data_IF_889406060337
#
_entry.id   IF_889406060337
#
_cell.length_a   1.000
_cell.length_b   1.000
_cell.length_c   1.000
_cell.angle_alpha   90.00
_cell.angle_beta   90.00
_cell.angle_gamma   90.00
#
_symmetry.space_group_name_H-M   'P 1'
#
loop_
_entity.id
_entity.type
_entity.pdbx_description
1 polymer ?
#
# COMPACT_ATOMS: atom_id res chain seq x y z
N UNK A 1 12.22 9.96 -18.77
CA UNK A 1 11.38 9.04 -19.27
C UNK A 1 12.03 7.35 -19.97
N UNK A 2 11.33 6.77 -19.26
CA UNK A 2 11.34 5.15 -20.09
C UNK A 2 11.82 5.40 -21.64
N UNK A 3 10.98 6.75 -22.35
CA UNK A 3 10.92 6.62 -23.54
C UNK A 3 12.42 7.66 -23.99
N UNK A 4 13.30 8.10 -23.00
CA UNK A 4 14.56 8.31 -23.34
C UNK A 4 15.76 7.68 -23.15
N UNK A 5 15.47 6.26 -22.95
CA UNK A 5 16.55 5.53 -23.21
C UNK A 5 16.47 4.25 -24.31
N UNK A 6 15.36 4.58 -25.21
CA UNK A 6 15.43 3.97 -26.29
C UNK A 6 15.70 4.43 -27.49
N UNK A 7 16.33 3.29 -28.21
CA UNK A 7 17.40 4.49 -29.54
C UNK A 7 16.58 3.37 -30.69
N UNK A 8 16.17 3.99 -31.77
CA UNK A 8 15.55 3.60 -32.65
C UNK A 8 16.52 3.76 -33.73
N UNK A 9 16.84 2.14 -34.46
CA UNK A 9 17.64 2.45 -35.30
C UNK A 9 17.54 1.17 -36.40
N UNK A 10 18.09 1.22 -37.76
CA UNK A 10 17.81 0.09 -38.56
C UNK A 10 18.72 -0.99 -38.54
N UNK A 11 18.04 -2.29 -38.37
CA UNK A 11 18.89 -3.44 -37.96
C UNK A 11 20.06 -3.73 -38.63
N UNK A 12 19.99 -3.59 -40.36
CA UNK A 12 21.27 -3.37 -40.89
C UNK A 12 22.37 -2.38 -40.19
N UNK A 13 22.68 -1.32 -39.73
CA UNK A 13 23.25 -1.02 -39.12
C UNK A 13 23.65 -1.50 -37.79
N UNK A 14 22.73 -1.98 -36.70
CA UNK A 14 22.73 -2.52 -35.55
C UNK A 14 23.52 -4.33 -35.67
N UNK A 15 22.97 -4.84 -36.20
CA UNK A 15 22.94 -5.99 -36.54
C UNK A 15 25.08 -6.31 -37.25
N UNK A 16 25.19 -5.49 -37.93
CA UNK A 16 26.46 -5.61 -38.33
C UNK A 16 27.68 -4.91 -37.71
N UNK A 17 27.31 -3.88 -36.61
CA UNK A 17 27.68 -3.41 -35.70
C UNK A 17 28.34 -4.27 -34.22
N UNK A 18 27.03 -4.90 -34.54
CA UNK A 18 26.98 -5.85 -33.02
C UNK A 18 27.33 -7.24 -32.84
N UNK A 19 27.41 -8.19 -34.18
CA UNK A 19 27.73 -9.08 -34.58
C UNK A 19 26.11 -10.45 -34.53
N UNK A 20 25.22 -9.22 -34.68
CA UNK A 20 23.88 -10.17 -34.65
C UNK A 20 23.12 -10.12 -35.35
N UNK A 21 23.55 -10.53 -36.59
CA UNK A 21 23.40 -10.60 -38.34
C UNK A 21 22.11 -12.01 -37.97
N UNK A 22 21.87 -13.02 -37.66
CA UNK A 22 21.21 -13.71 -38.47
C UNK A 22 19.81 -14.08 -36.59
N UNK A 23 19.99 -13.75 -35.68
CA UNK A 23 19.22 -13.58 -34.50
C UNK A 23 18.33 -12.60 -34.41
N UNK A 24 16.91 -13.01 -34.20
CA UNK A 24 15.84 -12.20 -33.73
C UNK A 24 15.45 -12.71 -32.08
N UNK A 25 15.42 -11.36 -31.51
CA UNK A 25 15.06 -11.46 -30.05
C UNK A 25 13.32 -11.69 -29.50
N UNK A 26 12.63 -10.95 -30.37
CA UNK A 26 11.55 -10.95 -30.56
C UNK A 26 10.22 -10.41 -31.80
N UNK A 27 9.63 -11.14 -32.30
CA UNK A 27 8.73 -10.71 -33.31
C UNK A 27 7.50 -10.32 -33.09
N UNK A 28 7.29 -8.96 -33.40
CA UNK A 28 5.82 -8.17 -33.26
C UNK A 28 5.04 -8.82 -34.61
N UNK A 29 3.57 -9.44 -34.59
CA UNK A 29 3.02 -9.66 -35.42
C UNK A 29 1.74 -8.75 -35.72
N UNK A 30 1.31 -8.05 -36.82
CA UNK A 30 -0.38 -7.33 -36.32
C UNK A 30 -1.29 -8.20 -36.86
N UNK A 31 -2.12 -8.68 -35.87
CA UNK A 31 -3.23 -9.35 -36.88
C UNK A 31 -4.09 -8.53 -36.99
N UNK A 32 -5.11 -8.68 -38.02
CA UNK A 32 -6.56 -8.09 -38.52
C UNK A 32 -7.69 -8.16 -37.44
N UNK A 33 -7.60 -9.09 -36.18
CA UNK A 33 -8.89 -9.13 -35.31
C UNK A 33 -7.91 -10.05 -34.18
N UNK A 34 -8.62 -9.21 -33.13
CA UNK A 34 -7.90 -10.20 -31.60
C UNK A 34 -8.82 -11.40 -31.51
N UNK A 35 -9.51 -11.98 -32.14
CA UNK A 35 -9.88 -13.18 -32.04
C UNK A 35 -8.72 -14.43 -33.02
N UNK A 36 -8.45 -13.93 -34.12
CA UNK A 36 -7.22 -14.13 -35.00
C UNK A 36 -5.84 -13.98 -34.42
N UNK A 37 -5.80 -12.88 -33.63
CA UNK A 37 -4.54 -12.61 -32.69
C UNK A 37 -4.17 -13.78 -32.29
N UNK A 38 -5.29 -14.75 -31.13
CA UNK A 38 -5.53 -15.54 -29.89
C UNK A 38 -5.66 -16.73 -30.57
N UNK A 39 -5.99 -16.88 -31.73
CA UNK A 39 -5.80 -18.25 -32.51
C UNK A 39 -4.18 -18.63 -33.23
N UNK A 40 -3.64 -17.59 -33.77
CA UNK A 40 -1.98 -17.42 -34.05
C UNK A 40 -0.85 -17.85 -33.16
N UNK A 41 -1.26 -17.03 -31.88
CA UNK A 41 -0.91 -16.91 -30.72
C UNK A 41 -0.23 -18.30 -30.46
N UNK A 42 -1.69 -19.16 -29.83
CA UNK A 42 -1.66 -20.60 -29.87
C UNK A 42 -1.16 -21.27 -31.13
N UNK A 43 -1.42 -21.34 -32.41
CA UNK A 43 -0.41 -22.15 -33.34
C UNK A 43 0.59 -22.01 -33.82
N UNK A 44 0.99 -20.95 -33.26
CA UNK A 44 2.62 -20.70 -33.09
C UNK A 44 3.39 -21.26 -31.87
N UNK A 45 2.46 -21.04 -31.11
CA UNK A 45 2.94 -21.79 -29.61
C UNK A 45 2.96 -23.52 -29.44
N UNK A 46 2.28 -23.96 -30.54
CA UNK A 46 2.35 -25.43 -30.90
C UNK A 46 3.39 -26.09 -31.72
N UNK A 47 4.16 -24.69 -32.57
CA UNK A 47 5.08 -25.10 -33.46
C UNK A 47 5.96 -26.13 -33.09
N UNK A 48 6.57 -26.99 -33.59
CA UNK A 48 7.78 -28.07 -32.67
C UNK A 48 8.90 -27.33 -33.75
N UNK A 49 9.29 -26.59 -34.45
CA UNK A 49 10.33 -26.49 -35.15
C UNK A 49 10.75 -25.68 -34.54
N UNK A 50 10.42 -24.25 -33.70
CA UNK A 50 10.76 -23.43 -32.68
C UNK A 50 10.20 -22.87 -31.81
N UNK A 51 10.74 -22.70 -30.50
CA UNK A 51 10.21 -22.96 -28.97
C UNK A 51 10.26 -21.50 -28.77
N UNK A 52 8.90 -21.12 -29.51
CA UNK A 52 8.41 -19.27 -29.26
C UNK A 52 7.31 -19.80 -28.26
N UNK A 53 7.51 -18.42 -27.39
CA UNK A 53 6.72 -18.15 -26.52
C UNK A 53 5.97 -16.93 -26.76
N UNK A 54 4.80 -17.30 -28.03
CA UNK A 54 3.98 -16.49 -28.61
C UNK A 54 2.83 -16.41 -27.41
N UNK A 55 2.41 -15.09 -27.38
CA UNK A 55 1.47 -14.57 -26.44
C UNK A 55 0.56 -13.22 -27.13
N UNK A 56 -0.22 -13.17 -27.09
CA UNK A 56 -1.22 -11.78 -27.03
C UNK A 56 -0.42 -10.52 -26.50
N UNK A 57 -0.55 -9.49 -27.09
CA UNK A 57 -0.23 -8.00 -26.64
C UNK A 57 -0.85 -7.96 -25.15
N UNK A 58 -2.19 -8.40 -24.85
CA UNK A 58 -3.20 -8.40 -23.79
C UNK A 58 -2.21 -9.30 -23.11
N UNK A 59 -1.90 -10.16 -23.29
CA UNK A 59 -1.53 -11.36 -22.05
C UNK A 59 0.14 -11.02 -21.89
N UNK A 60 0.77 -10.23 -22.60
CA UNK A 60 1.99 -9.66 -22.63
C UNK A 60 1.52 -8.66 -21.16
N UNK A 61 0.93 -7.95 -22.00
CA UNK A 61 0.62 -6.57 -20.90
C UNK A 61 0.10 -7.03 -19.30
N UNK A 62 -0.90 -7.60 -19.62
CA UNK A 62 -0.91 -8.79 -18.22
C UNK A 62 -0.13 -9.55 -16.94
N UNK A 63 0.48 -9.72 -18.03
CA UNK A 63 1.92 -11.03 -17.49
C UNK A 63 2.67 -9.74 -16.76
N UNK A 64 3.16 -9.15 -17.29
CA UNK A 64 3.49 -7.61 -16.80
C UNK A 64 3.07 -6.75 -15.38
N UNK A 65 1.78 -6.75 -15.52
CA UNK A 65 1.06 -5.85 -14.48
C UNK A 65 0.43 -6.98 -13.28
N UNK A 66 0.67 -8.22 -13.07
CA UNK A 66 0.87 -9.34 -12.51
C UNK A 66 1.63 -9.17 -11.15
N UNK A 67 3.24 -9.07 -11.81
CA UNK A 67 4.24 -8.67 -10.98
C UNK A 67 4.26 -7.71 -10.22
N UNK A 68 4.09 -6.47 -10.53
CA UNK A 68 3.63 -5.04 -10.19
C UNK A 68 2.33 -5.00 -8.98
N UNK A 69 1.43 -6.14 -9.28
CA UNK A 69 0.34 -6.00 -8.90
C UNK A 69 0.78 -7.13 -7.09
N UNK A 70 0.98 -7.69 -7.24
CA UNK A 70 1.27 -9.00 -6.28
C UNK A 70 2.28 -7.74 -5.18
N UNK A 71 3.56 -7.11 -5.63
CA UNK A 71 4.14 -6.37 -5.17
C UNK A 71 2.98 -5.37 -4.57
N UNK A 72 2.05 -4.37 -4.35
CA UNK A 72 1.32 -3.52 -4.38
C UNK A 72 0.50 -4.68 -3.14
N UNK A 73 0.24 -5.65 -3.02
CA UNK A 73 -0.39 -6.50 -2.52
C UNK A 73 0.28 -6.84 -1.33
N UNK A 74 1.72 -6.81 -1.26
CA UNK A 74 2.72 -7.02 -0.27
C UNK A 74 2.49 -5.87 0.53
N UNK A 75 2.52 -4.87 0.14
CA UNK A 75 2.77 -3.45 0.94
C UNK A 75 1.58 -3.31 1.43
N UNK A 76 0.17 -3.35 0.94
CA UNK A 76 -1.09 -3.33 1.25
C UNK A 76 -1.20 -3.88 2.73
N UNK A 77 -0.62 -5.08 2.64
CA UNK A 77 -0.15 -6.27 3.89
C UNK A 77 0.13 -5.50 4.59
N UNK A 78 1.44 -5.45 4.35
CA UNK A 78 2.20 -4.66 5.84
C UNK A 78 1.40 -3.28 5.99
N UNK A 79 1.22 -2.60 5.38
CA UNK A 79 0.49 -1.74 6.14
C UNK A 79 -0.76 -1.65 6.96
N UNK A 80 -1.59 -2.86 6.90
CA UNK A 80 -2.36 -3.29 7.60
C UNK A 80 -1.96 -3.74 8.89
N UNK A 81 -1.16 -4.65 8.86
CA UNK A 81 0.22 -5.33 9.92
C UNK A 81 0.66 -3.91 11.10
N UNK A 82 1.09 -2.86 10.62
CA UNK A 82 1.24 -1.81 11.05
C UNK A 82 0.23 -0.84 11.37
N UNK A 83 -0.96 -0.91 10.93
CA UNK A 83 -2.24 -0.35 11.49
C UNK A 83 -2.87 -1.00 12.68
N UNK A 84 -2.57 -2.13 12.80
CA UNK A 84 -2.63 -3.52 13.89
C UNK A 84 -1.87 -2.71 15.01
N UNK A 85 -0.58 -2.49 14.63
CA UNK A 85 0.67 -2.30 15.83
C UNK A 85 0.41 -1.08 16.27
N UNK A 86 -0.16 0.23 15.21
CA UNK A 86 -0.29 1.59 16.05
C UNK A 86 -1.80 1.55 17.16
N UNK A 87 -2.70 0.72 16.66
CA UNK A 87 -3.69 0.65 17.84
C UNK A 87 -3.88 -0.04 18.80
N UNK A 88 -2.56 -1.00 18.87
CA UNK A 88 -2.33 -1.51 20.28
C UNK A 88 -1.52 0.00 20.97
N UNK A 89 -0.72 0.33 20.06
CA UNK A 89 -0.16 1.15 20.79
C UNK A 89 -0.69 2.93 21.58
N UNK A 90 -1.95 2.98 20.75
CA UNK A 90 -2.67 3.81 20.73
C UNK A 90 -3.79 3.26 22.48
N UNK A 91 -3.70 1.95 22.46
CA UNK A 91 -4.75 1.61 23.77
C UNK A 91 -3.64 1.36 24.82
N UNK A 92 -2.41 1.25 24.57
CA UNK A 92 -1.38 0.87 25.36
C UNK A 92 -1.46 2.85 26.06
N UNK A 93 -1.27 3.49 25.37
CA UNK A 93 -1.11 4.75 25.80
C UNK A 93 -2.49 5.52 26.80
N UNK A 94 -3.86 5.04 26.19
CA UNK A 94 -4.82 5.20 26.81
C UNK A 94 -5.01 5.03 28.22
N UNK A 95 -4.73 3.25 28.24
CA UNK A 95 -5.07 2.78 29.33
C UNK A 95 -3.59 3.20 30.76
N UNK A 96 -2.72 3.77 30.20
CA UNK A 96 -1.32 4.31 30.82
C UNK A 96 -2.31 5.84 31.59
N UNK A 97 -2.92 6.39 30.70
CA UNK A 97 -3.44 7.94 31.11
C UNK A 97 -4.98 7.47 31.52
N UNK A 98 -5.23 6.59 31.90
CA UNK A 98 -6.95 6.43 32.49
C UNK A 98 -6.31 5.80 33.67
N UNK A 99 -5.47 4.96 33.92
CA UNK A 99 -4.54 4.90 35.15
C UNK A 99 -4.49 5.78 35.92
N UNK A 100 -3.73 6.70 35.49
CA UNK A 100 -2.89 7.96 36.03
C UNK A 100 -4.43 8.97 36.71
N UNK A 101 -5.62 9.03 36.20
CA UNK A 101 -6.75 9.59 36.03
C UNK A 101 -7.68 9.04 36.47
N UNK A 102 -7.64 7.80 37.78
CA UNK A 102 -8.89 7.11 38.20
C UNK A 102 -9.25 7.64 38.85
N UNK A 103 -8.39 8.35 40.37
CA UNK A 103 -9.29 8.72 41.32
C UNK A 103 -10.20 10.22 41.16
N UNK A 104 -10.04 10.68 40.41
CA UNK A 104 -10.72 11.64 39.64
C UNK A 104 -11.64 11.58 39.15
N UNK A 105 -11.85 10.49 38.05
CA UNK A 105 -13.02 9.58 37.72
C UNK A 105 -14.04 9.39 38.97
N UNK A 106 -13.09 8.90 39.59
CA UNK A 106 -14.13 8.58 41.18
C UNK A 106 -14.33 9.42 41.85
N UNK A 107 -14.09 10.80 41.89
CA UNK A 107 -14.61 11.53 42.90
C UNK A 107 -15.81 11.98 41.96
N UNK A 108 -15.80 12.62 40.60
CA UNK A 108 -16.70 13.22 39.38
C UNK A 108 -18.07 12.27 39.57
N UNK A 109 -17.89 10.82 39.55
CA UNK A 109 -19.02 9.70 39.52
C UNK A 109 -19.77 9.77 40.57
N UNK A 110 -19.05 10.15 41.88
CA UNK A 110 -19.45 10.05 43.22
C UNK A 110 -20.66 11.74 43.19
N UNK A 111 -20.44 12.52 42.79
CA UNK A 111 -20.48 13.59 42.29
C UNK A 111 -22.19 13.85 40.98
N UNK A 112 -22.28 12.65 40.58
CA UNK A 112 -23.15 12.05 39.71
C UNK A 112 -23.45 12.61 37.98
N UNK A 113 -21.65 12.67 38.07
CA UNK A 113 -21.47 12.61 36.37
C UNK A 113 -21.86 11.12 35.91
N UNK A 114 -22.65 11.32 34.84
CA UNK A 114 -22.59 10.65 33.70
C UNK A 114 -21.56 9.26 33.17
N UNK A 115 -21.62 8.27 32.96
CA UNK A 115 -20.31 7.15 32.60
C UNK A 115 -20.33 7.63 31.15
N UNK A 116 -21.25 8.14 30.08
CA UNK A 116 -21.22 8.70 29.02
C UNK A 116 -20.08 9.76 28.75
N UNK A 117 -20.13 10.72 29.81
CA UNK A 117 -19.27 12.16 29.20
C UNK A 117 -17.99 11.25 29.51
N UNK A 118 -17.61 10.68 30.52
CA UNK A 118 -16.29 9.94 30.83
C UNK A 118 -15.92 9.69 29.37
N UNK A 119 -16.35 8.61 28.43
CA UNK A 119 -16.11 8.08 27.94
C UNK A 119 -16.20 8.86 26.44
N UNK A 120 -17.06 9.58 26.64
CA UNK A 120 -16.73 11.19 24.81
C UNK A 120 -15.25 11.73 25.66
N UNK A 121 -14.99 12.26 26.79
CA UNK A 121 -13.63 12.73 27.03
C UNK A 121 -12.52 12.13 26.80
N UNK A 122 -12.22 11.00 26.61
CA UNK A 122 -11.48 9.88 26.59
C UNK A 122 -11.62 9.38 25.00
N UNK A 123 -12.19 9.20 24.32
CA UNK A 123 -12.59 9.09 22.85
C UNK A 123 -12.55 10.17 22.21
N UNK A 124 -13.12 11.70 22.58
CA UNK A 124 -12.26 12.68 21.99
C UNK A 124 -10.36 13.38 21.88
N UNK A 125 -9.75 12.46 23.16
CA UNK A 125 -8.74 12.59 23.58
C UNK A 125 -7.68 11.78 22.39
N UNK A 126 -8.75 10.44 22.22
CA UNK A 126 -7.74 9.30 21.37
C UNK A 126 -7.75 9.81 20.01
N UNK A 127 -9.14 10.08 19.77
CA UNK A 127 -9.61 11.09 18.03
C UNK A 127 -8.61 12.30 17.91
N UNK A 128 -7.91 13.19 19.11
CA UNK A 128 -7.54 14.42 18.41
C UNK A 128 -5.68 13.75 18.55
N UNK A 129 -5.50 13.05 19.72
CA UNK A 129 -4.07 12.07 19.04
C UNK A 129 -3.80 11.44 17.65
N UNK A 130 -5.24 11.06 17.45
CA UNK A 130 -5.07 10.12 16.04
C UNK A 130 -4.56 11.54 15.14
N UNK A 131 -5.80 12.53 15.02
CA UNK A 131 -5.70 13.70 13.91
C UNK A 131 -4.24 13.75 13.93
N UNK A 132 -3.64 14.73 15.19
CA UNK A 132 -2.61 15.08 15.13
C UNK A 132 -1.71 14.35 14.62
N UNK A 133 -1.61 12.78 14.55
CA UNK A 133 -0.46 11.95 14.53
C UNK A 133 -0.74 11.66 12.82
N UNK A 134 -1.88 11.34 12.68
CA UNK A 134 -2.83 11.39 10.72
C UNK A 134 -1.85 12.82 9.93
N UNK A 135 -1.74 13.90 10.82
CA UNK A 135 -1.09 15.33 9.91
C UNK A 135 -0.29 15.27 9.95
N UNK A 136 0.51 14.49 11.12
CA UNK A 136 1.83 14.54 11.05
C UNK A 136 2.41 13.44 10.28
N UNK A 137 2.17 12.09 9.99
CA UNK A 137 2.49 11.06 9.30
C UNK A 137 1.94 11.51 7.49
N UNK A 138 0.87 12.46 7.53
CA UNK A 138 0.63 12.90 6.36
C UNK A 138 2.05 13.66 5.77
N UNK A 139 2.49 14.71 6.65
CA UNK A 139 3.58 15.78 6.06
C UNK A 139 4.43 15.06 6.14
N UNK A 140 4.85 14.22 6.79
CA UNK A 140 6.25 13.34 6.92
C UNK A 140 5.75 12.74 5.01
N UNK A 141 4.65 11.83 4.89
CA UNK A 141 4.50 11.31 3.46
C UNK A 141 5.13 12.31 2.18
N UNK A 142 4.43 13.24 2.62
CA UNK A 142 4.57 14.38 1.38
C UNK A 142 5.90 14.43 1.06
N UNK A 143 6.77 14.26 1.95
CA UNK A 143 8.05 14.49 1.54
C UNK A 143 8.42 13.26 0.43
N UNK A 144 8.25 11.84 0.79
CA UNK A 144 8.36 10.85 -0.04
C UNK A 144 7.54 11.29 -1.14
N UNK A 145 6.47 12.24 -1.78
CA UNK A 145 6.72 12.04 -3.13
C UNK A 145 7.25 12.55 -4.06
N UNK A 146 7.47 12.14 -5.27
CA UNK A 146 8.21 12.43 -6.39
C UNK A 146 9.79 11.48 -5.91
N UNK A 147 10.10 11.09 -5.02
CA UNK A 147 10.93 9.70 -4.92
C UNK A 147 10.54 8.49 -5.79
N UNK A 148 11.97 8.71 -7.08
CA UNK A 148 11.68 7.74 -7.99
C UNK A 148 12.99 6.71 -7.29
N UNK A 149 12.28 5.36 -6.98
CA UNK A 149 12.77 4.16 -6.75
C UNK A 149 13.33 3.64 -7.83
N UNK A 150 14.23 3.36 -8.32
CA UNK A 150 14.85 2.59 -9.98
C UNK A 150 15.05 1.14 -9.13
N UNK A 151 14.33 -0.02 -9.50
CA UNK A 151 14.49 -1.11 -9.33
C UNK A 151 14.63 -1.88 -10.35
N UNK A 152 15.79 -2.88 -10.40
CA UNK A 152 16.01 -3.49 -11.88
C UNK A 152 15.02 -5.09 -11.31
N UNK A 153 13.96 -5.66 -11.57
CA UNK A 153 13.54 -6.55 -11.66
C UNK A 153 13.76 -7.79 -12.74
N UNK A 154 14.85 -8.23 -12.03
CA UNK A 154 15.41 -9.94 -13.34
C UNK A 154 14.64 -10.93 -13.24
N UNK A 155 13.52 -10.62 -14.29
CA UNK A 155 12.89 -12.09 -14.51
C UNK A 155 13.22 -12.65 -15.53
N UNK A 156 12.77 -13.80 -15.58
CA UNK A 156 12.85 -14.82 -17.32
C UNK A 156 12.41 -13.82 -18.49
N UNK A 157 13.95 -13.32 -19.29
CA UNK A 157 13.85 -13.10 -20.31
C UNK A 157 14.39 -11.39 -20.86
N UNK A 158 14.23 -10.68 -19.87
CA UNK A 158 15.61 -9.27 -20.04
C UNK A 158 15.33 -8.67 -18.51
N UNK A 159 16.37 -7.95 -17.94
CA UNK A 159 16.61 -7.14 -16.88
C UNK A 159 15.94 -5.99 -17.04
N UNK A 160 14.69 -6.17 -16.67
CA UNK A 160 14.03 -4.87 -17.14
C UNK A 160 13.52 -4.05 -16.13
N UNK A 161 14.33 -2.53 -16.59
CA UNK A 161 14.37 -1.13 -15.41
C UNK A 161 12.65 -0.74 -14.96
N UNK A 162 12.24 -1.37 -13.30
CA UNK A 162 11.30 -1.13 -12.81
C UNK A 162 11.13 0.19 -12.59
N UNK A 163 10.77 1.23 -12.86
CA UNK A 163 10.77 2.88 -12.26
C UNK A 163 9.50 2.61 -11.31
N UNK A 164 9.84 2.34 -10.23
CA UNK A 164 8.94 2.93 -9.02
C UNK A 164 9.10 4.12 -8.69
N UNK A 165 8.01 5.01 -9.10
CA UNK A 165 7.36 6.65 -8.65
C UNK A 165 6.76 6.23 -7.53
N UNK A 166 6.71 6.83 -6.24
CA UNK A 166 6.42 7.26 -5.02
C UNK A 166 5.22 8.18 -5.65
N UNK A 167 3.98 8.24 -5.86
CA UNK A 167 2.82 9.18 -6.18
C UNK A 167 2.24 9.24 -4.93
N UNK A 168 2.02 10.27 -4.41
CA UNK A 168 1.33 10.89 -3.24
C UNK A 168 0.06 11.85 -3.46
N UNK A 169 -1.12 10.50 -3.96
CA UNK A 169 -2.49 11.80 -4.51
C UNK A 169 -2.93 12.03 -2.88
N UNK A 170 -4.12 12.67 -3.37
CA UNK A 170 -4.91 13.63 -2.23
C UNK A 170 -5.70 12.61 -1.84
N UNK A 171 -6.22 11.42 -2.81
CA UNK A 171 -6.83 10.04 -1.81
C UNK A 171 -6.32 9.27 -1.36
N UNK A 172 -4.50 9.05 -1.41
CA UNK A 172 -3.68 8.27 -0.57
C UNK A 172 -3.77 9.00 0.50
N UNK A 173 -3.57 10.08 1.03
CA UNK A 173 -3.69 11.40 1.88
C UNK A 173 -5.15 11.20 3.02
N UNK A 174 -6.46 11.27 2.05
CA UNK A 174 -7.33 11.54 3.02
C UNK A 174 -7.68 9.94 3.37
N UNK A 175 -7.30 8.92 2.65
CA UNK A 175 -7.31 7.33 3.01
C UNK A 175 -6.69 7.32 3.91
N UNK A 176 -5.21 8.02 4.51
CA UNK A 176 -4.35 8.21 5.65
C UNK A 176 -4.93 8.71 6.84
N UNK A 177 -5.65 9.54 6.72
CA UNK A 177 -5.93 10.54 7.59
C UNK A 177 -7.35 9.87 8.55
N UNK A 178 -7.88 8.72 7.48
CA UNK A 178 -9.12 8.33 7.84
C UNK A 178 -8.58 7.45 8.69
N UNK A 179 -7.87 6.35 8.15
CA UNK A 179 -7.37 4.70 8.79
C UNK A 179 -6.41 5.60 10.30
N UNK A 180 -5.85 6.69 9.97
CA UNK A 180 -5.70 7.36 11.74
C UNK A 180 -6.62 7.52 12.30
N UNK A 181 -7.43 8.45 11.98
CA UNK A 181 -8.82 8.15 12.86
C UNK A 181 -9.53 7.00 13.12
N UNK A 182 -9.81 5.62 12.33
CA UNK A 182 -10.32 4.64 12.60
C UNK A 182 -9.63 4.28 13.66
N UNK A 183 -8.34 3.97 13.56
CA UNK A 183 -7.20 3.78 14.57
C UNK A 183 -7.19 4.47 16.16
N UNK A 184 -7.47 5.63 16.06
CA UNK A 184 -7.77 6.38 16.87
C UNK A 184 -9.01 6.07 17.86
N UNK A 185 -10.35 5.50 16.88
CA UNK A 185 -11.23 5.38 17.59
C UNK A 185 -11.45 4.21 18.13
N UNK A 186 -10.88 3.49 17.34
CA UNK A 186 -10.60 1.88 17.93
C UNK A 186 -9.82 1.43 18.72
N UNK A 187 -8.45 2.39 19.31
CA UNK A 187 -7.63 2.04 20.01
C UNK A 187 -8.32 2.81 21.19
N UNK A 188 -8.99 3.99 21.47
CA UNK A 188 -9.08 4.37 22.38
C UNK A 188 -10.63 3.81 23.02
N UNK A 189 -11.43 3.73 22.49
CA UNK A 189 -12.84 3.07 22.59
C UNK A 189 -12.34 1.33 23.24
N UNK A 190 -12.18 0.54 23.46
CA UNK A 190 -12.17 -0.58 24.70
C UNK A 190 -11.33 0.38 26.11
N UNK A 191 -10.20 0.77 26.14
CA UNK A 191 -10.21 1.79 27.64
C UNK A 191 -11.12 2.12 28.08
N UNK A 192 -11.88 2.78 27.15
CA UNK A 192 -12.57 4.27 27.62
C UNK A 192 -13.83 3.78 28.21
N UNK A 193 -14.14 2.26 27.74
CA UNK A 193 -15.45 1.33 27.99
C UNK A 193 -15.00 0.03 29.45
N UNK A 194 -13.78 0.26 29.77
CA UNK A 194 -13.69 -0.05 30.70
C UNK A 194 -12.98 1.08 32.02
N UNK A 195 -12.94 2.52 31.87
CA UNK A 195 -12.79 3.32 32.55
C UNK A 195 -14.51 3.37 32.99
N UNK A 196 -15.48 3.16 32.33
CA UNK A 196 -17.01 3.47 32.72
C UNK A 196 -17.19 2.14 33.46
N UNK A 197 -16.53 1.13 33.50
CA UNK A 197 -17.09 -0.07 34.72
C UNK A 197 -16.61 -0.59 35.80
N UNK A 198 -15.46 0.46 36.06
CA UNK A 198 -14.67 0.98 37.48
C UNK A 198 -15.89 0.74 38.52
N UNK A 199 -15.54 -0.07 39.57
CA UNK A 199 -16.34 0.02 40.37
C UNK A 199 -15.84 1.43 41.80
N UNK A 200 -16.66 2.71 41.59
CA UNK A 200 -16.38 3.62 42.51
C UNK A 200 -15.75 3.32 43.71
N UNK A 201 -16.00 2.75 44.48
CA UNK A 201 -15.45 1.86 45.70
C UNK A 201 -14.41 1.25 45.87
N UNK A 202 -13.66 0.91 44.28
CA UNK A 202 -12.10 0.49 44.87
C UNK A 202 -11.40 1.70 44.51
N UNK A 203 -11.65 2.51 43.33
CA UNK A 203 -10.67 3.71 43.08
C UNK A 203 -10.45 5.48 44.24
N UNK A 204 -11.09 4.74 45.48
CA UNK A 204 -10.79 5.28 47.11
C UNK A 204 -9.93 4.81 47.97
N UNK A 205 -9.55 3.48 47.80
CA UNK A 205 -8.73 2.31 49.06
C UNK A 205 -7.43 2.76 47.49
#
# INVERSE_FOLDING_TARGET
STFDSEVWAKRQIVGERFGKESSYSSFVVRAADITKAGELAEKLKDSKEVALNAMTEKEYFMNLSETSRTLLWAIRGVAVFMAIGGIFGVMNTMFAAISQRIKDIGVLRILGYARTHVLISFLLESMILALVGGIIGCAIGMFADGLTAKSTVSGQGAAKLVVLQLVVNQEILAAGLLLSLTMGLIGGFFPALRAMWMKTLETLR
#
